data_IF_192364918554
#
_entry.id   IF_192364918554
#
_cell.length_a   1.000
_cell.length_b   1.000
_cell.length_c   1.000
_cell.angle_alpha   90.00
_cell.angle_beta   90.00
_cell.angle_gamma   90.00
#
_symmetry.space_group_name_H-M   'P 1'
#
loop_
_entity.id
_entity.type
_entity.pdbx_description
1 polymer ?
#
# COMPACT_ATOMS: atom_id res chain seq x y z
N UNK A 1 -20.85 -19.61 59.08
CA UNK A 1 -21.62 -20.84 59.49
C UNK A 1 -21.85 -21.58 58.91
N UNK A 2 -21.95 -22.35 59.34
CA UNK A 2 -21.93 -24.35 58.34
C UNK A 2 -23.44 -25.01 58.47
N UNK A 3 -23.96 -25.16 57.20
CA UNK A 3 -24.31 -26.74 57.11
C UNK A 3 -26.17 -26.29 57.34
N UNK A 4 -26.59 -26.81 56.41
CA UNK A 4 -27.91 -28.02 56.23
C UNK A 4 -28.42 -28.25 55.16
N UNK A 5 -28.18 -30.28 54.89
CA UNK A 5 -28.69 -30.92 54.27
C UNK A 5 -29.92 -31.01 54.43
N UNK A 6 -31.30 -31.14 53.33
CA UNK A 6 -31.99 -31.93 53.40
C UNK A 6 -32.26 -32.04 51.94
N UNK A 7 -32.57 -33.30 51.93
CA UNK A 7 -33.16 -34.68 51.50
C UNK A 7 -34.36 -34.70 49.90
N UNK A 8 -34.33 -35.32 49.41
CA UNK A 8 -35.29 -35.76 48.53
C UNK A 8 -36.60 -36.54 48.64
N UNK A 9 -37.45 -36.49 47.91
CA UNK A 9 -38.19 -37.63 47.52
C UNK A 9 -38.15 -38.02 45.98
N UNK A 10 -39.28 -39.18 45.51
CA UNK A 10 -38.49 -39.67 44.47
C UNK A 10 -39.33 -39.11 43.10
N UNK A 11 -38.59 -40.39 41.64
CA UNK A 11 -39.26 -39.33 40.24
C UNK A 11 -40.37 -41.01 40.17
N UNK A 12 -41.36 -40.41 39.28
CA UNK A 12 -42.05 -41.50 38.37
C UNK A 12 -41.49 -41.59 37.08
N UNK A 13 -41.47 -42.74 36.38
CA UNK A 13 -41.51 -43.80 34.99
C UNK A 13 -42.36 -43.47 33.96
N UNK A 14 -41.72 -42.67 33.17
CA UNK A 14 -42.40 -43.04 31.83
C UNK A 14 -42.02 -43.37 30.21
N UNK A 15 -42.78 -44.32 30.16
CA UNK A 15 -41.61 -44.58 28.69
C UNK A 15 -41.77 -44.00 27.66
N UNK A 16 -40.79 -44.43 26.47
CA UNK A 16 -40.69 -43.73 25.32
C UNK A 16 -41.98 -43.84 23.81
N UNK A 17 -42.19 -42.46 23.32
CA UNK A 17 -43.34 -43.25 22.52
C UNK A 17 -43.04 -43.81 21.39
N UNK A 18 -44.05 -44.66 20.87
CA UNK A 18 -44.20 -45.42 19.57
C UNK A 18 -43.50 -45.03 18.60
N UNK A 19 -43.18 -45.35 17.19
CA UNK A 19 -43.58 -44.79 15.89
C UNK A 19 -45.06 -44.97 15.31
N UNK A 20 -45.39 -44.72 14.25
CA UNK A 20 -46.51 -44.99 13.98
C UNK A 20 -46.02 -45.85 12.55
N UNK A 21 -47.20 -46.90 11.36
CA UNK A 21 -47.26 -47.82 10.55
C UNK A 21 -47.17 -46.71 9.20
N UNK A 22 -46.69 -47.80 8.37
CA UNK A 22 -46.60 -46.86 6.89
C UNK A 22 -47.88 -47.13 6.21
N UNK A 23 -48.40 -46.14 5.35
CA UNK A 23 -49.93 -46.15 4.77
C UNK A 23 -49.33 -46.51 3.12
N UNK A 24 -50.08 -47.75 2.59
CA UNK A 24 -49.94 -48.41 1.01
C UNK A 24 -50.16 -47.02 0.09
N UNK A 25 -49.75 -47.60 -0.92
CA UNK A 25 -49.53 -46.49 -2.03
C UNK A 25 -50.62 -46.76 -3.22
N UNK A 26 -51.10 -45.67 -3.56
CA UNK A 26 -52.26 -44.84 -4.39
C UNK A 26 -52.37 -45.60 -5.49
N UNK A 27 -53.43 -46.42 -6.44
CA UNK A 27 -53.50 -47.02 -7.78
C UNK A 27 -53.35 -45.68 -8.86
N UNK A 28 -52.73 -46.13 -10.28
CA UNK A 28 -52.63 -45.23 -11.11
C UNK A 28 -54.29 -44.54 -12.07
N UNK A 29 -54.53 -43.23 -12.14
CA UNK A 29 -55.46 -42.33 -12.92
C UNK A 29 -55.21 -42.77 -14.25
N UNK A 30 -55.74 -42.12 -15.42
CA UNK A 30 -55.59 -42.45 -16.71
C UNK A 30 -55.03 -41.16 -17.52
N UNK A 31 -53.95 -41.65 -18.84
CA UNK A 31 -53.48 -40.44 -19.51
C UNK A 31 -53.96 -39.60 -20.38
N UNK A 32 -54.21 -38.53 -20.24
CA UNK A 32 -54.60 -37.96 -21.26
C UNK A 32 -53.84 -37.33 -22.88
N UNK A 33 -54.38 -37.18 -23.55
CA UNK A 33 -53.19 -37.14 -25.07
C UNK A 33 -52.32 -35.88 -25.07
N UNK A 34 -51.32 -35.69 -25.84
CA UNK A 34 -50.25 -34.89 -26.14
C UNK A 34 -50.33 -33.39 -26.75
N UNK A 35 -49.95 -32.61 -25.81
CA UNK A 35 -49.86 -31.16 -26.45
C UNK A 35 -48.69 -30.88 -26.76
N UNK A 36 -48.55 -29.99 -27.54
CA UNK A 36 -47.61 -29.53 -28.39
C UNK A 36 -46.24 -29.29 -28.00
N UNK A 37 -45.14 -29.07 -28.65
CA UNK A 37 -43.55 -28.48 -28.04
C UNK A 37 -43.73 -26.81 -27.21
N UNK A 38 -43.75 -26.92 -25.89
CA UNK A 38 -43.01 -25.30 -26.01
C UNK A 38 -41.91 -25.10 -26.17
N UNK A 39 -41.98 -23.75 -26.25
CA UNK A 39 -41.19 -22.64 -27.06
C UNK A 39 -40.31 -22.58 -25.43
N UNK A 40 -38.63 -22.44 -25.50
CA UNK A 40 -37.77 -22.74 -24.38
C UNK A 40 -38.19 -21.11 -24.08
N UNK A 41 -38.31 -21.25 -22.90
CA UNK A 41 -37.83 -20.56 -21.51
C UNK A 41 -37.39 -20.79 -20.50
N UNK A 42 -36.29 -20.93 -20.10
CA UNK A 42 -34.87 -20.99 -19.47
C UNK A 42 -35.25 -20.50 -17.79
N UNK A 43 -35.51 -21.34 -17.11
CA UNK A 43 -35.42 -20.43 -15.33
C UNK A 43 -33.97 -20.41 -15.38
N UNK A 44 -33.74 -19.80 -14.22
CA UNK A 44 -32.23 -18.47 -13.85
C UNK A 44 -31.19 -19.73 -12.92
N UNK A 45 -30.10 -20.04 -13.62
CA UNK A 45 -29.34 -20.68 -12.99
C UNK A 45 -28.74 -19.91 -12.15
N UNK A 46 -28.49 -20.26 -10.85
CA UNK A 46 -27.64 -20.68 -9.63
C UNK A 46 -25.69 -20.12 -10.23
N UNK A 47 -25.42 -18.62 -9.76
CA UNK A 47 -24.37 -17.82 -10.39
C UNK A 47 -23.55 -18.79 -9.02
N UNK A 48 -22.27 -19.84 -9.81
CA UNK A 48 -21.39 -20.09 -9.20
C UNK A 48 -20.30 -18.50 -9.17
N UNK A 49 -19.72 -18.06 -8.39
CA UNK A 49 -18.63 -16.63 -8.05
C UNK A 49 -17.47 -16.93 -9.67
N UNK A 50 -17.99 -15.92 -10.53
CA UNK A 50 -17.28 -15.23 -11.50
C UNK A 50 -15.83 -15.10 -10.92
N UNK A 51 -14.46 -16.07 -11.33
CA UNK A 51 -13.50 -15.50 -11.08
C UNK A 51 -12.98 -14.28 -12.58
N UNK A 52 -12.20 -13.11 -11.32
CA UNK A 52 -12.31 -12.01 -12.05
C UNK A 52 -11.39 -12.04 -13.26
N UNK A 53 -11.88 -12.65 -14.40
CA UNK A 53 -11.14 -12.17 -15.73
C UNK A 53 -10.96 -10.92 -15.98
N UNK A 54 -9.03 -10.82 -16.30
CA UNK A 54 -8.68 -9.57 -16.43
C UNK A 54 -9.13 -8.89 -17.65
N UNK A 55 -9.41 -7.40 -17.72
CA UNK A 55 -9.85 -6.50 -18.91
C UNK A 55 -9.32 -6.67 -19.95
N UNK A 56 -9.62 -6.71 -21.06
CA UNK A 56 -8.62 -6.87 -22.17
C UNK A 56 -7.98 -5.19 -22.78
N UNK A 57 -6.57 -5.71 -21.92
CA UNK A 57 -5.82 -4.63 -22.84
C UNK A 57 -5.55 -4.82 -24.00
N UNK A 58 -5.89 -4.29 -24.79
CA UNK A 58 -5.89 -3.59 -26.46
C UNK A 58 -5.71 -2.45 -26.89
N UNK A 59 -5.00 -2.02 -27.66
CA UNK A 59 -3.49 -2.70 -28.19
C UNK A 59 -2.58 -1.61 -28.57
N UNK A 60 -1.26 -2.28 -27.99
CA UNK A 60 -0.11 -1.87 -27.98
C UNK A 60 0.82 -3.03 -28.44
N UNK A 61 1.54 -3.32 -28.79
CA UNK A 61 2.18 -4.66 -29.06
C UNK A 61 3.40 -4.56 -27.96
N UNK A 62 3.41 -6.07 -27.18
CA UNK A 62 3.72 -6.12 -25.95
C UNK A 62 5.29 -5.88 -26.83
N UNK A 63 6.06 -4.82 -25.72
CA UNK A 63 7.11 -4.25 -26.05
C UNK A 63 8.19 -5.10 -26.08
N UNK A 64 8.34 -6.53 -25.97
CA UNK A 64 8.97 -7.57 -26.30
C UNK A 64 9.31 -8.05 -27.34
N UNK A 65 10.32 -7.91 -27.80
CA UNK A 65 11.30 -8.10 -28.81
C UNK A 65 11.90 -6.81 -29.61
N UNK A 66 11.66 -5.53 -28.73
CA UNK A 66 12.11 -4.43 -29.53
C UNK A 66 13.46 -4.38 -28.63
N UNK A 67 14.68 -3.25 -29.30
CA UNK A 67 16.10 -2.69 -28.02
C UNK A 67 15.02 -2.20 -27.06
N UNK A 68 16.00 -2.17 -26.32
CA UNK A 68 15.44 -1.77 -25.19
C UNK A 68 15.29 -0.23 -25.16
N UNK A 69 16.23 0.57 -25.48
CA UNK A 69 16.28 2.13 -26.18
C UNK A 69 14.82 2.72 -26.42
N UNK A 70 14.43 1.55 -27.75
CA UNK A 70 13.14 2.01 -28.42
C UNK A 70 11.76 1.54 -27.29
N UNK A 71 12.11 0.79 -26.48
CA UNK A 71 11.29 0.20 -25.66
C UNK A 71 11.12 1.56 -25.26
N UNK A 72 11.95 2.08 -24.66
CA UNK A 72 11.87 3.43 -23.68
C UNK A 72 11.35 4.71 -24.21
N UNK A 73 11.98 4.59 -25.24
CA UNK A 73 11.45 6.01 -26.57
C UNK A 73 10.02 5.47 -26.24
N UNK A 74 9.60 4.71 -27.24
CA UNK A 74 7.77 4.59 -26.46
C UNK A 74 7.25 4.93 -25.22
N UNK A 75 7.64 4.69 -24.31
CA UNK A 75 7.19 5.18 -23.39
C UNK A 75 7.29 6.79 -22.64
N UNK A 76 8.56 7.54 -23.33
CA UNK A 76 8.43 8.49 -23.46
C UNK A 76 7.46 9.24 -24.38
N UNK A 77 7.21 8.70 -25.80
CA UNK A 77 6.32 9.54 -26.44
C UNK A 77 4.64 8.87 -25.40
N UNK A 78 4.38 8.11 -25.00
CA UNK A 78 3.41 7.74 -24.60
C UNK A 78 3.02 8.47 -23.07
N UNK A 79 4.20 8.86 -22.45
CA UNK A 79 4.19 10.22 -21.63
C UNK A 79 3.61 11.11 -21.95
N UNK A 80 4.54 11.93 -23.26
CA UNK A 80 4.13 12.93 -23.82
C UNK A 80 2.71 12.93 -24.41
N UNK A 81 2.09 12.12 -24.60
CA UNK A 81 1.15 12.27 -25.52
C UNK A 81 -0.20 11.62 -24.60
N UNK A 82 0.12 11.00 -23.28
CA UNK A 82 -1.26 11.15 -22.70
C UNK A 82 -1.84 11.89 -22.20
N UNK A 83 -3.17 12.07 -22.50
CA UNK A 83 -4.26 13.24 -22.34
C UNK A 83 -4.28 13.51 -20.95
N UNK A 84 -3.16 14.75 -20.84
CA UNK A 84 -3.84 15.71 -19.47
C UNK A 84 -4.56 15.55 -19.69
N UNK A 85 -5.48 15.14 -18.75
CA UNK A 85 -7.26 14.56 -18.37
C UNK A 85 -7.28 15.80 -17.57
N UNK A 86 -6.83 17.05 -18.02
CA UNK A 86 -7.24 18.56 -17.38
C UNK A 86 -6.64 19.03 -18.69
N UNK A 87 -7.54 20.52 -19.24
CA UNK A 87 -6.89 21.93 -19.67
C UNK A 87 -6.62 22.98 -18.22
N UNK A 88 -5.45 23.08 -18.17
CA UNK A 88 -5.61 23.90 -16.84
C UNK A 88 -6.27 25.13 -17.54
N UNK A 89 -6.91 25.51 -16.10
CA UNK A 89 -7.34 26.37 -15.68
C UNK A 89 -6.10 27.82 -15.62
N UNK A 90 -6.01 27.76 -16.91
CA UNK A 90 -4.69 28.07 -17.09
C UNK A 90 -4.55 29.94 -16.49
N UNK A 91 -5.96 30.67 -16.74
CA UNK A 91 -5.73 32.10 -16.59
C UNK A 91 -5.30 32.41 -14.79
N UNK A 92 -5.18 31.65 -13.82
CA UNK A 92 -5.23 31.91 -12.64
C UNK A 92 -3.59 31.42 -12.58
N UNK A 93 -2.89 30.64 -12.86
CA UNK A 93 -1.35 29.96 -11.99
C UNK A 93 -0.79 29.66 -13.31
N UNK A 94 -0.77 30.14 -14.31
CA UNK A 94 0.18 30.39 -15.46
C UNK A 94 1.39 31.30 -15.20
N UNK A 95 1.47 32.37 -14.05
CA UNK A 95 2.02 33.10 -14.35
C UNK A 95 2.92 33.21 -12.96
N UNK A 96 3.24 32.37 -12.25
CA UNK A 96 4.03 32.24 -10.87
C UNK A 96 5.23 31.62 -11.44
N UNK A 97 6.32 32.87 -11.48
CA UNK A 97 7.74 32.44 -12.33
C UNK A 97 8.48 32.27 -10.20
N UNK A 98 8.47 30.97 -9.99
CA UNK A 98 9.03 30.49 -8.75
C UNK A 98 10.54 31.01 -8.78
N UNK A 99 10.68 32.13 -7.93
CA UNK A 99 12.33 32.88 -7.92
C UNK A 99 13.31 31.60 -7.72
N UNK A 100 14.77 31.64 -8.24
CA UNK A 100 15.34 30.36 -8.92
C UNK A 100 16.11 30.58 -7.61
N UNK A 101 16.17 31.51 -7.23
CA UNK A 101 17.56 31.56 -6.02
C UNK A 101 16.36 30.84 -4.26
N UNK A 102 15.30 30.86 -4.81
CA UNK A 102 14.02 29.97 -3.50
C UNK A 102 14.07 28.35 -4.24
N UNK A 103 14.08 28.13 -5.32
CA UNK A 103 14.52 26.50 -5.69
C UNK A 103 16.15 26.17 -5.30
N UNK A 104 16.39 26.67 -5.40
CA UNK A 104 18.10 26.74 -5.07
C UNK A 104 18.47 26.73 -3.83
N UNK A 105 18.35 27.07 -2.89
CA UNK A 105 17.64 27.31 -1.47
C UNK A 105 17.06 26.13 -0.96
N UNK A 106 15.88 25.68 -1.18
CA UNK A 106 14.94 24.56 -0.91
C UNK A 106 16.06 23.21 -1.32
N UNK A 107 16.56 23.07 -2.54
CA UNK A 107 17.24 22.23 -2.98
C UNK A 107 18.04 21.65 -2.06
N UNK A 108 19.06 22.65 -1.76
CA UNK A 108 20.17 22.57 -0.64
C UNK A 108 19.75 22.26 0.44
N UNK A 109 18.78 22.23 0.97
CA UNK A 109 18.28 22.26 2.72
C UNK A 109 17.51 20.98 2.21
N UNK A 110 16.80 20.48 1.52
CA UNK A 110 16.24 19.04 1.33
C UNK A 110 17.40 18.39 1.17
N UNK A 111 18.77 18.44 0.36
CA UNK A 111 19.79 17.58 0.21
C UNK A 111 20.33 17.11 1.47
N UNK A 112 20.90 18.56 2.08
CA UNK A 112 21.13 18.15 3.43
C UNK A 112 20.50 17.38 4.76
N UNK A 113 19.22 18.06 4.40
CA UNK A 113 18.28 16.65 5.27
C UNK A 113 18.80 15.18 4.78
N UNK A 114 18.20 15.32 3.63
CA UNK A 114 18.42 13.81 2.88
C UNK A 114 19.69 13.08 3.77
N UNK A 115 20.68 14.22 3.82
CA UNK A 115 22.30 13.48 4.17
C UNK A 115 22.24 13.26 5.35
N UNK A 116 22.01 14.21 6.38
CA UNK A 116 21.93 14.27 7.62
C UNK A 116 20.64 12.59 8.22
N UNK A 117 20.26 12.54 7.39
CA UNK A 117 19.03 11.58 7.92
C UNK A 117 19.56 10.00 7.37
N UNK A 118 20.73 9.64 6.56
CA UNK A 118 20.91 8.48 5.99
C UNK A 118 21.45 7.67 7.82
N UNK A 119 20.85 6.68 7.56
CA UNK A 119 21.52 5.22 8.83
C UNK A 119 22.76 5.31 8.02
N UNK A 120 23.68 6.04 9.86
CA UNK A 120 25.26 5.63 9.50
C UNK A 120 25.48 3.82 9.45
N UNK A 121 27.07 3.60 9.03
CA UNK A 121 27.24 2.63 9.01
C UNK A 121 27.37 1.45 9.55
N UNK A 122 27.58 1.92 11.07
CA UNK A 122 26.63 0.70 12.46
C UNK A 122 25.32 0.23 12.82
N UNK A 123 24.57 1.02 11.74
CA UNK A 123 23.43 0.44 11.29
C UNK A 123 23.32 -0.75 11.06
N UNK A 124 23.74 -0.62 10.09
CA UNK A 124 23.67 -2.05 9.19
C UNK A 124 24.33 -2.97 9.70
N UNK A 125 25.25 -3.29 10.77
CA UNK A 125 25.68 -3.86 11.60
C UNK A 125 24.65 -4.34 13.12
N UNK A 126 24.25 -3.09 13.57
CA UNK A 126 22.83 -3.01 14.27
C UNK A 126 22.10 -4.35 13.60
N UNK A 127 21.43 -3.79 12.84
CA UNK A 127 20.22 -4.96 12.12
C UNK A 127 20.89 -6.16 11.24
N UNK A 128 22.17 -6.42 10.80
CA UNK A 128 22.12 -7.76 11.18
C UNK A 128 22.43 -9.03 12.01
N UNK A 129 23.29 -7.92 13.17
CA UNK A 129 23.03 -8.81 14.33
C UNK A 129 21.52 -9.10 15.08
N UNK A 130 20.89 -8.09 14.83
CA UNK A 130 19.90 -8.24 15.33
C UNK A 130 19.02 -9.28 14.39
N UNK A 131 18.94 -9.02 13.16
CA UNK A 131 18.47 -10.39 12.71
C UNK A 131 19.02 -11.78 12.62
N UNK A 132 20.22 -11.85 12.73
CA UNK A 132 20.72 -13.41 13.10
C UNK A 132 20.26 -13.54 14.32
N UNK A 133 20.35 -12.66 15.27
CA UNK A 133 19.74 -13.33 16.60
C UNK A 133 18.18 -13.70 16.40
N UNK A 134 17.44 -13.08 15.86
CA UNK A 134 15.79 -13.68 15.44
C UNK A 134 16.04 -14.90 14.70
N UNK A 135 16.86 -14.96 13.76
CA UNK A 135 16.65 -16.24 12.71
C UNK A 135 16.98 -17.37 13.84
N UNK A 136 18.39 -17.10 14.51
CA UNK A 136 18.17 -18.25 15.43
C UNK A 136 17.09 -18.61 16.60
N UNK A 137 16.25 -17.81 17.23
CA UNK A 137 14.52 -18.25 17.52
C UNK A 137 14.17 -18.29 16.71
N UNK A 138 13.88 -17.94 15.72
CA UNK A 138 13.15 -18.14 14.94
C UNK A 138 12.90 -20.18 14.43
N UNK A 139 14.05 -20.09 14.11
CA UNK A 139 14.83 -21.74 13.77
C UNK A 139 14.38 -22.66 14.63
N UNK A 140 14.89 -21.90 16.36
CA UNK A 140 14.38 -22.82 17.43
C UNK A 140 12.54 -23.25 17.08
N UNK A 141 11.86 -22.12 17.00
CA UNK A 141 10.53 -22.47 17.21
C UNK A 141 9.61 -23.21 15.95
N UNK A 142 10.26 -22.59 14.89
CA UNK A 142 9.64 -23.50 13.13
C UNK A 142 10.99 -23.60 12.57
N UNK A 143 12.05 -25.06 12.66
CA UNK A 143 13.03 -25.78 12.08
C UNK A 143 12.54 -25.48 10.42
N UNK A 144 13.41 -25.05 9.72
CA UNK A 144 13.51 -24.72 8.22
C UNK A 144 13.04 -23.61 7.87
N UNK A 145 12.81 -22.53 9.03
CA UNK A 145 12.19 -21.16 8.37
C UNK A 145 13.37 -20.14 8.66
N UNK A 146 12.96 -18.98 7.50
CA UNK A 146 14.01 -18.00 6.96
C UNK A 146 13.59 -16.40 7.15
N UNK A 147 13.91 -15.74 8.04
CA UNK A 147 13.97 -14.38 8.07
C UNK A 147 14.31 -13.62 6.76
N UNK A 148 13.45 -12.90 6.09
CA UNK A 148 14.11 -12.22 5.41
C UNK A 148 13.58 -10.64 5.55
N UNK A 149 15.01 -9.77 4.86
CA UNK A 149 14.21 -7.81 5.14
C UNK A 149 13.76 -7.75 4.03
N UNK A 150 12.31 -6.65 4.13
CA UNK A 150 12.00 -5.90 3.42
C UNK A 150 11.83 -4.26 3.43
N UNK A 151 10.68 -4.07 2.75
CA UNK A 151 10.31 -2.27 3.27
C UNK A 151 11.28 -1.37 3.20
N UNK A 152 11.77 -0.23 4.11
CA UNK A 152 12.59 0.51 4.10
C UNK A 152 14.14 0.03 4.00
N UNK A 153 14.48 -1.40 4.76
CA UNK A 153 15.67 -1.59 4.85
C UNK A 153 16.07 -2.38 3.39
N UNK A 154 15.15 -2.64 2.51
CA UNK A 154 15.41 -3.14 1.00
C UNK A 154 15.42 -1.99 -0.24
N UNK A 155 14.29 -1.29 -0.02
CA UNK A 155 14.02 -0.25 -0.82
C UNK A 155 15.33 0.45 -0.91
N UNK A 156 16.15 0.77 0.08
CA UNK A 156 17.25 2.14 0.30
C UNK A 156 16.67 3.24 0.62
N UNK A 157 15.50 3.31 1.46
CA UNK A 157 14.55 4.20 1.66
C UNK A 157 14.45 4.84 3.40
N UNK A 158 15.31 3.79 4.51
CA UNK A 158 15.84 3.79 5.55
C UNK A 158 16.30 4.86 5.84
N UNK A 159 15.77 5.47 6.83
CA UNK A 159 16.37 6.55 7.69
C UNK A 159 16.83 6.37 8.80
N UNK A 160 17.68 6.71 9.62
CA UNK A 160 18.38 6.64 10.69
C UNK A 160 16.82 6.30 11.82
N UNK A 161 17.57 4.73 12.64
CA UNK A 161 16.50 4.45 13.53
C UNK A 161 15.10 4.11 13.04
N UNK A 162 15.02 4.04 11.20
CA UNK A 162 13.81 3.06 11.01
C UNK A 162 13.44 1.93 11.49
N UNK A 163 12.58 1.50 11.44
CA UNK A 163 12.28 0.28 12.13
C UNK A 163 12.96 -1.10 10.82
N UNK A 164 12.93 -2.10 11.32
CA UNK A 164 13.63 -3.47 10.69
C UNK A 164 12.25 -4.09 10.29
N UNK A 165 11.86 -4.21 8.91
CA UNK A 165 10.78 -4.88 8.33
C UNK A 165 11.24 -6.05 8.15
N UNK A 166 10.40 -7.62 8.53
CA UNK A 166 11.06 -8.91 8.12
C UNK A 166 9.99 -9.69 7.95
N UNK A 167 10.51 -10.39 6.85
CA UNK A 167 8.95 -12.13 6.72
C UNK A 167 9.57 -13.14 6.91
N UNK A 168 8.59 -14.45 7.53
CA UNK A 168 9.11 -15.15 7.92
C UNK A 168 8.82 -15.99 6.55
N UNK A 169 9.54 -16.95 6.29
CA UNK A 169 9.40 -18.12 5.30
C UNK A 169 9.69 -19.33 5.65
N UNK A 170 8.37 -20.30 6.11
CA UNK A 170 8.78 -21.71 6.27
C UNK A 170 8.93 -22.58 5.33
N UNK A 171 10.04 -23.41 5.78
CA UNK A 171 10.61 -24.46 4.78
C UNK A 171 9.57 -24.94 3.80
N UNK A 172 8.28 -24.90 4.11
CA UNK A 172 6.94 -25.42 3.28
C UNK A 172 6.50 -23.75 2.44
N UNK A 173 5.83 -24.14 1.24
CA UNK A 173 5.86 -22.86 0.22
C UNK A 173 4.32 -22.33 0.86
N UNK A 174 3.61 -23.30 1.71
CA UNK A 174 2.25 -22.36 1.91
C UNK A 174 1.77 -22.72 3.17
N UNK A 175 1.64 -21.90 4.16
CA UNK A 175 1.14 -21.98 6.00
C UNK A 175 -0.31 -21.73 5.61
N UNK A 176 -1.53 -22.44 6.15
CA UNK A 176 -3.18 -22.06 6.64
C UNK A 176 -2.60 -20.61 7.47
N UNK A 177 -4.05 -19.95 7.09
CA UNK A 177 -3.60 -18.47 8.06
C UNK A 177 -3.78 -19.20 9.56
N UNK A 178 -4.34 -20.16 10.06
CA UNK A 178 -4.53 -20.24 11.29
C UNK A 178 -3.73 -21.06 11.51
N UNK A 179 -2.62 -21.38 10.84
CA UNK A 179 -1.35 -22.13 11.44
C UNK A 179 0.09 -20.42 11.61
N UNK A 180 -0.18 -19.69 10.92
CA UNK A 180 0.47 -18.26 11.39
C UNK A 180 0.27 -17.62 12.06
N UNK A 181 -1.38 -17.86 11.93
CA UNK A 181 -1.34 -17.45 13.71
C UNK A 181 -1.48 -17.60 14.80
N UNK A 182 -1.32 -19.27 15.43
CA UNK A 182 -0.40 -19.65 16.17
C UNK A 182 1.41 -19.58 16.26
N UNK A 183 1.33 -19.76 14.88
CA UNK A 183 2.96 -19.30 15.09
C UNK A 183 3.49 -17.70 15.46
N UNK A 184 2.59 -17.20 15.03
CA UNK A 184 2.94 -15.40 15.62
C UNK A 184 2.80 -15.40 17.18
N UNK A 185 1.76 -16.39 18.09
CA UNK A 185 1.46 -15.79 19.07
C UNK A 185 2.94 -16.68 20.24
N UNK A 186 3.03 -18.15 19.54
CA UNK A 186 4.82 -19.02 19.58
C UNK A 186 5.71 -17.90 20.06
N UNK A 187 6.19 -17.69 19.16
CA UNK A 187 7.70 -16.70 18.49
C UNK A 187 7.28 -15.69 19.40
N UNK A 188 5.98 -15.04 19.93
CA UNK A 188 5.98 -13.80 21.05
C UNK A 188 6.61 -14.07 22.02
N UNK A 189 5.87 -15.54 22.62
CA UNK A 189 6.11 -16.15 23.90
C UNK A 189 7.84 -16.77 23.83
N UNK A 190 8.30 -16.89 23.16
CA UNK A 190 9.57 -17.36 22.95
C UNK A 190 10.21 -16.30 22.60
N UNK A 191 9.95 -15.36 22.01
CA UNK A 191 11.04 -13.79 22.25
C UNK A 191 11.06 -13.01 23.54
N UNK A 192 9.87 -13.11 24.01
CA UNK A 192 9.94 -12.98 25.41
C UNK A 192 10.34 -13.44 26.51
N UNK A 193 10.32 -14.30 26.83
CA UNK A 193 11.37 -15.77 27.24
C UNK A 193 12.87 -15.57 27.07
N UNK A 194 13.12 -15.31 25.68
CA UNK A 194 14.63 -15.09 25.42
C UNK A 194 15.43 -14.15 26.24
N UNK A 195 14.44 -12.94 26.69
CA UNK A 195 14.89 -11.81 27.70
C UNK A 195 15.85 -10.67 26.58
N UNK A 196 15.84 -10.45 25.42
CA UNK A 196 16.98 -10.16 24.67
C UNK A 196 16.23 -8.88 23.60
N UNK A 197 14.72 -8.92 24.15
CA UNK A 197 13.43 -8.27 23.37
C UNK A 197 12.63 -7.44 24.41
N UNK A 198 12.40 -6.27 24.20
CA UNK A 198 11.41 -5.53 25.08
C UNK A 198 10.08 -5.14 24.06
N UNK A 199 8.74 -5.25 25.07
CA UNK A 199 7.68 -4.57 24.05
C UNK A 199 7.19 -5.47 23.45
N UNK A 200 7.27 -6.78 23.29
CA UNK A 200 6.95 -7.84 22.01
C UNK A 200 5.19 -7.68 22.31
N UNK A 201 4.83 -7.86 20.94
CA UNK A 201 3.12 -8.03 20.70
C UNK A 201 2.95 -8.97 19.59
N UNK A 202 1.97 -9.63 19.59
CA UNK A 202 1.56 -10.60 18.97
C UNK A 202 0.01 -10.25 17.89
N UNK A 203 0.16 -9.77 16.60
CA UNK A 203 -1.31 -9.30 16.18
C UNK A 203 -1.65 -10.47 14.97
N UNK A 204 -2.06 -12.15 16.02
CA UNK A 204 -2.34 -13.02 15.23
C UNK A 204 -3.64 -12.93 14.28
N UNK A 205 -4.54 -11.94 14.48
CA UNK A 205 -5.87 -11.43 13.39
C UNK A 205 -5.26 -10.60 12.34
N UNK A 206 -4.12 -9.68 12.74
CA UNK A 206 -3.90 -8.94 11.30
C UNK A 206 -4.48 -9.62 10.06
N UNK A 207 -4.57 -8.83 8.69
CA UNK A 207 -4.37 -9.18 7.79
C UNK A 207 -3.67 -10.33 7.39
N UNK A 208 -1.86 -9.59 7.51
CA UNK A 208 -1.14 -10.48 7.52
C UNK A 208 -0.32 -10.75 9.11
N UNK A 209 -0.50 -12.23 9.89
CA UNK A 209 0.25 -11.98 10.67
C UNK A 209 1.32 -11.66 11.54
N UNK A 210 0.99 -10.28 12.35
CA UNK A 210 2.85 -9.99 12.72
C UNK A 210 2.69 -10.15 13.84
N UNK A 211 4.18 -10.35 14.77
CA UNK A 211 4.44 -10.18 15.70
C UNK A 211 5.68 -8.91 15.55
N UNK A 212 5.47 -7.69 16.34
CA UNK A 212 6.66 -6.59 16.69
C UNK A 212 6.80 -6.75 18.01
N UNK A 213 8.53 -6.25 18.26
CA UNK A 213 9.32 -5.96 19.34
C UNK A 213 10.51 -4.76 18.94
N UNK A 214 11.07 -4.50 19.90
CA UNK A 214 11.73 -4.16 20.23
C UNK A 214 13.36 -4.68 20.79
N UNK A 215 14.29 -4.51 20.08
CA UNK A 215 15.82 -5.08 20.54
C UNK A 215 16.28 -4.48 21.33
N UNK A 216 16.39 -5.03 22.63
CA UNK A 216 16.67 -4.58 24.24
C UNK A 216 17.79 -3.56 23.97
N UNK A 217 18.63 -4.13 23.41
CA UNK A 217 20.17 -3.74 23.13
C UNK A 217 20.72 -2.76 22.11
N UNK A 218 19.51 -2.45 21.28
CA UNK A 218 20.06 -1.32 20.22
C UNK A 218 18.81 -0.33 20.50
N UNK A 219 17.79 -0.85 20.92
CA UNK A 219 16.07 -0.36 20.74
C UNK A 219 15.62 0.40 19.43
N UNK A 220 16.29 -0.71 18.54
CA UNK A 220 15.76 -1.04 16.81
C UNK A 220 14.27 -1.67 17.18
N UNK A 221 13.10 -0.75 16.50
CA UNK A 221 12.01 -1.99 15.97
C UNK A 221 12.14 -2.17 15.11
N UNK A 222 11.28 -3.61 15.17
CA UNK A 222 11.46 -5.00 14.55
C UNK A 222 10.04 -5.46 14.34
N UNK A 223 9.71 -5.31 13.26
CA UNK A 223 8.23 -6.34 12.29
C UNK A 223 8.34 -7.34 11.97
N UNK A 224 7.78 -8.75 12.57
CA UNK A 224 8.29 -10.06 11.95
C UNK A 224 6.86 -10.50 11.17
N UNK A 225 6.27 -10.71 10.21
CA UNK A 225 5.29 -10.74 9.31
C UNK A 225 5.49 -12.45 8.93
N UNK A 226 4.29 -12.95 8.68
CA UNK A 226 4.09 -14.09 8.11
C UNK A 226 4.27 -14.16 6.63
N UNK A 227 4.82 -14.82 5.64
CA UNK A 227 4.99 -15.52 4.62
C UNK A 227 4.74 -14.20 3.56
N UNK A 228 5.10 -13.16 3.75
CA UNK A 228 4.76 -12.21 2.46
C UNK A 228 5.61 -12.25 1.38
N UNK A 229 5.75 -12.73 0.59
CA UNK A 229 6.27 -12.75 -0.52
C UNK A 229 5.82 -11.50 -1.27
N UNK A 230 4.87 -11.06 -1.62
CA UNK A 230 4.72 -9.72 -2.40
C UNK A 230 5.02 -8.84 -1.51
N UNK A 231 5.59 -8.26 -0.44
CA UNK A 231 6.16 -7.56 0.04
C UNK A 231 7.80 -6.96 -0.37
N UNK A 232 8.60 -8.51 -0.28
CA UNK A 232 9.30 -8.67 -1.08
C UNK A 232 9.82 -8.38 -2.22
N UNK A 233 9.00 -8.57 -2.99
CA UNK A 233 8.79 -8.37 -4.59
C UNK A 233 8.55 -6.81 -5.02
N UNK A 234 7.80 -6.04 -4.27
CA UNK A 234 7.53 -4.56 -3.46
C UNK A 234 8.61 -3.43 -3.51
N UNK A 235 9.35 -4.54 -2.36
CA UNK A 235 10.72 -3.34 -2.00
C UNK A 235 11.86 -4.18 -3.07
N UNK A 236 11.92 -5.06 -3.66
CA UNK A 236 12.84 -5.14 -4.87
C UNK A 236 12.64 -4.29 -6.11
N UNK A 237 11.53 -4.34 -6.11
CA UNK A 237 10.67 -3.67 -7.15
C UNK A 237 11.24 -1.60 -7.07
N UNK A 238 10.63 -1.06 -5.80
CA UNK A 238 11.21 -0.05 -5.38
C UNK A 238 12.49 0.20 -5.48
N UNK A 239 13.56 -0.74 -4.94
CA UNK A 239 15.08 -0.74 -4.98
C UNK A 239 15.50 -0.31 -6.32
N UNK A 240 14.72 -1.01 -7.41
CA UNK A 240 15.31 -0.92 -8.70
C UNK A 240 15.27 0.36 -8.93
N UNK A 241 13.72 0.83 -8.75
CA UNK A 241 13.57 2.57 -8.91
C UNK A 241 14.36 3.94 -8.13
N UNK A 242 14.94 3.74 -6.87
CA UNK A 242 15.95 4.25 -6.25
C UNK A 242 17.21 4.11 -6.68
N UNK A 243 17.27 3.05 -7.21
CA UNK A 243 18.86 3.16 -7.89
C UNK A 243 19.19 3.26 -9.05
N UNK A 244 18.35 3.63 -9.97
CA UNK A 244 18.05 4.31 -11.34
C UNK A 244 18.32 5.71 -11.54
N UNK A 245 18.02 6.32 -10.74
CA UNK A 245 18.20 7.86 -10.43
C UNK A 245 18.19 8.73 -9.29
N UNK A 246 19.28 8.90 -8.94
CA UNK A 246 19.79 9.68 -7.03
C UNK A 246 18.66 10.52 -6.97
N UNK A 247 17.94 11.47 -8.04
CA UNK A 247 17.05 12.25 -7.73
C UNK A 247 15.71 11.51 -7.24
N UNK A 248 15.38 10.56 -7.60
CA UNK A 248 14.29 9.62 -7.29
C UNK A 248 14.46 9.33 -5.72
N UNK A 249 15.38 8.69 -5.29
CA UNK A 249 15.89 8.04 -4.12
C UNK A 249 15.58 9.31 -3.29
N UNK A 250 16.43 10.68 -3.38
CA UNK A 250 16.04 11.70 -2.76
C UNK A 250 14.73 12.06 -3.00
N UNK A 251 14.00 12.48 -3.73
CA UNK A 251 12.66 13.09 -3.27
C UNK A 251 11.99 12.02 -2.73
N UNK A 252 12.07 10.63 -2.73
CA UNK A 252 10.73 10.08 -2.37
C UNK A 252 11.26 9.75 -0.93
N UNK A 253 12.74 9.83 -0.33
CA UNK A 253 12.81 9.91 1.32
C UNK A 253 12.25 11.22 1.67
N UNK A 254 12.56 12.41 0.96
CA UNK A 254 11.99 13.60 1.47
C UNK A 254 10.87 13.82 1.75
N UNK A 255 9.43 13.31 0.30
CA UNK A 255 8.16 13.11 0.64
C UNK A 255 7.85 12.16 2.27
N UNK A 256 8.69 10.61 2.28
CA UNK A 256 8.45 10.30 3.19
C UNK A 256 8.85 10.79 4.46
N UNK A 257 9.60 11.74 4.76
CA UNK A 257 10.22 12.42 5.91
C UNK A 257 9.14 13.64 5.69
N UNK A 258 8.46 13.92 5.08
CA UNK A 258 7.72 15.21 5.55
C UNK A 258 6.61 14.64 5.48
N UNK A 259 5.72 13.74 5.11
CA UNK A 259 4.28 12.99 5.66
C UNK A 259 4.76 12.33 7.01
N UNK A 260 5.97 11.86 7.72
CA UNK A 260 5.99 11.33 8.85
C UNK A 260 6.20 12.75 9.63
N UNK A 261 6.63 14.10 9.28
CA UNK A 261 6.74 14.89 9.89
C UNK A 261 5.30 15.65 10.27
N UNK A 262 4.26 15.80 9.24
CA UNK A 262 3.12 15.92 9.44
C UNK A 262 1.53 14.59 9.66
N UNK A 263 2.50 13.78 10.47
CA UNK A 263 1.69 12.61 11.24
C UNK A 263 0.35 12.53 10.24
N UNK A 264 1.23 12.00 8.52
CA UNK A 264 0.32 11.34 7.49
C UNK A 264 0.94 10.15 6.75
N UNK A 265 1.47 9.40 7.89
CA UNK A 265 1.70 7.70 7.18
C UNK A 265 1.42 7.29 7.58
N UNK A 266 0.55 6.78 9.02
CA UNK A 266 0.22 6.34 9.63
C UNK A 266 -1.02 5.51 9.38
N UNK A 267 -1.29 4.12 8.51
CA UNK A 267 -2.61 3.73 8.19
C UNK A 267 -3.10 2.78 9.17
N UNK A 268 -2.85 2.64 10.40
CA UNK A 268 -3.95 2.74 11.63
C UNK A 268 -4.10 3.58 12.38
N UNK A 269 -4.00 4.67 11.63
CA UNK A 269 -5.11 6.32 11.90
C UNK A 269 -5.71 6.91 11.10
N UNK A 270 -5.71 5.88 9.75
CA UNK A 270 -6.14 5.90 8.29
C UNK A 270 -5.75 7.28 7.47
N UNK A 271 -4.52 7.14 7.73
CA UNK A 271 -3.45 7.68 6.69
C UNK A 271 -3.07 7.24 5.99
N UNK A 272 -2.32 7.77 4.87
CA UNK A 272 -1.70 6.89 3.49
C UNK A 272 -0.53 6.17 4.46
N UNK A 273 0.11 5.19 3.91
CA UNK A 273 1.47 4.79 4.62
C UNK A 273 2.93 5.00 3.60
N UNK A 274 3.94 4.78 4.27
CA UNK A 274 5.02 5.23 3.67
C UNK A 274 5.18 5.09 2.22
N UNK A 275 5.18 3.82 1.84
CA UNK A 275 4.49 2.99 1.35
C UNK A 275 4.19 3.92 0.23
N UNK A 276 2.78 3.97 -0.03
CA UNK A 276 1.83 4.60 -0.81
C UNK A 276 2.27 5.98 -1.05
N UNK A 277 2.78 6.78 -0.15
CA UNK A 277 3.69 8.40 -0.68
C UNK A 277 4.80 7.70 -1.61
N UNK A 278 5.62 6.76 -1.26
CA UNK A 278 6.80 6.33 -2.65
C UNK A 278 6.16 6.45 -3.67
N UNK A 279 4.92 5.33 -3.45
CA UNK A 279 4.05 5.11 -5.00
C UNK A 279 4.10 6.35 -5.72
N UNK A 280 3.43 7.10 -4.81
CA UNK A 280 3.04 8.77 -5.29
C UNK A 280 4.09 9.44 -6.17
N UNK A 281 5.49 9.01 -5.41
CA UNK A 281 6.35 10.19 -6.27
C UNK A 281 6.78 9.28 -7.60
N UNK A 282 6.95 7.63 -7.27
CA UNK A 282 7.38 6.95 -8.34
C UNK A 282 6.26 7.71 -9.76
N UNK A 283 4.87 7.51 -9.40
CA UNK A 283 4.17 7.78 -10.68
C UNK A 283 4.71 9.12 -11.03
N UNK A 284 4.09 10.23 -10.25
CA UNK A 284 5.04 11.74 -10.61
C UNK A 284 6.30 11.45 -11.40
N UNK A 285 7.40 11.31 -10.98
CA UNK A 285 8.99 10.97 -12.01
C UNK A 285 8.80 10.40 -13.35
N UNK A 286 7.60 9.10 -13.35
CA UNK A 286 7.04 8.79 -14.77
C UNK A 286 6.51 9.15 -15.45
N UNK A 287 6.18 10.65 -15.14
CA UNK A 287 5.09 11.64 -15.81
C UNK A 287 5.50 12.82 -15.80
N UNK A 288 6.85 12.95 -15.74
CA UNK A 288 7.48 14.41 -15.90
C UNK A 288 7.57 14.39 -17.21
N UNK A 289 8.08 15.36 -17.72
CA UNK A 289 8.30 15.57 -19.08
C UNK A 289 9.45 16.14 -19.16
N UNK A 290 10.91 15.94 -19.73
CA UNK A 290 10.52 14.38 -19.86
C UNK A 290 10.92 13.53 -18.91
N UNK A 291 10.42 12.05 -19.22
CA UNK A 291 10.38 11.12 -17.84
C UNK A 291 11.49 11.39 -16.88
N UNK A 292 11.34 10.87 -15.84
CA UNK A 292 12.51 10.76 -14.60
C UNK A 292 12.80 9.23 -14.77
N UNK A 293 11.97 8.47 -14.22
CA UNK A 293 11.59 7.14 -14.41
C UNK A 293 11.14 6.52 -15.37
N UNK A 294 11.17 5.18 -15.84
CA UNK A 294 10.74 4.71 -16.75
C UNK A 294 9.69 3.79 -16.00
N UNK A 295 8.40 2.93 -16.49
CA UNK A 295 7.50 2.07 -16.24
C UNK A 295 8.56 0.86 -16.15
N UNK A 296 8.74 0.06 -14.98
CA UNK A 296 9.66 -1.49 -15.33
C UNK A 296 8.80 -2.36 -15.58
N UNK A 297 7.32 -2.32 -15.59
CA UNK A 297 6.46 -3.25 -15.64
C UNK A 297 6.29 -3.54 -17.26
N UNK A 298 6.68 -2.41 -17.62
CA UNK A 298 6.37 -2.45 -19.72
C UNK A 298 7.78 -2.78 -20.19
N UNK A 299 8.61 -3.04 -19.25
CA UNK A 299 10.04 -2.99 -20.08
C UNK A 299 9.73 -4.64 -20.02
N UNK A 300 11.05 -5.10 -21.37
CA UNK A 300 11.40 -6.52 -21.44
C UNK A 300 12.94 -6.60 -22.17
N UNK A 301 13.93 -7.47 -21.78
CA UNK A 301 14.69 -7.51 -21.89
C UNK A 301 14.78 -8.71 -22.56
N UNK A 302 16.41 -9.40 -23.78
CA UNK A 302 16.07 -10.49 -24.19
C UNK A 302 16.41 -11.47 -23.39
N UNK A 303 15.36 -12.51 -23.06
CA UNK A 303 15.64 -13.53 -22.51
C UNK A 303 14.93 -14.00 -21.19
N UNK A 304 14.01 -13.34 -20.62
CA UNK A 304 13.70 -13.13 -19.81
C UNK A 304 12.09 -14.26 -20.04
N UNK A 305 12.11 -15.41 -18.88
CA UNK A 305 11.30 -16.52 -19.24
C UNK A 305 9.90 -15.77 -18.17
N UNK A 306 9.08 -15.75 -18.92
CA UNK A 306 7.89 -15.44 -18.37
C UNK A 306 7.43 -16.22 -17.13
N UNK A 307 7.97 -17.51 -16.98
CA UNK A 307 7.59 -18.39 -16.05
C UNK A 307 7.69 -18.22 -14.41
N UNK A 308 8.21 -17.13 -14.33
CA UNK A 308 8.64 -17.21 -12.82
C UNK A 308 8.34 -15.86 -12.24
N UNK A 309 7.63 -14.96 -12.69
CA UNK A 309 7.19 -13.77 -12.29
C UNK A 309 5.97 -13.67 -11.55
N UNK A 310 5.22 -15.31 -10.89
CA UNK A 310 4.01 -15.36 -10.60
C UNK A 310 4.28 -15.61 -9.22
N UNK A 311 3.71 -14.89 -7.99
CA UNK A 311 3.83 -14.83 -6.70
C UNK A 311 3.18 -15.66 -5.97
N UNK A 312 2.50 -16.32 -5.25
CA UNK A 312 1.38 -16.58 -4.31
C UNK A 312 1.52 -16.37 -3.13
N UNK A 313 0.21 -15.09 -2.53
CA UNK A 313 0.00 -14.61 -1.73
C UNK A 313 -0.04 -15.49 -0.42
N UNK A 314 -0.02 -14.97 0.89
CA UNK A 314 -0.35 -15.79 1.96
C UNK A 314 -2.04 -16.47 1.96
N UNK A 315 -2.91 -15.34 1.21
CA UNK A 315 -4.00 -16.27 0.68
C UNK A 315 -4.56 -17.07 -0.23
N UNK A 316 -3.26 -17.71 -0.87
CA UNK A 316 -3.64 -18.42 -1.83
C UNK A 316 -3.94 -18.00 -3.44
N UNK A 317 -4.16 -16.48 -3.69
CA UNK A 317 -4.11 -15.97 -4.68
C UNK A 317 -3.05 -16.05 -5.54
N UNK A 318 -2.65 -16.02 -6.66
CA UNK A 318 -1.62 -15.31 -7.55
C UNK A 318 -1.67 -14.37 -8.13
N UNK A 319 -0.34 -13.73 -8.09
CA UNK A 319 0.16 -12.38 -8.65
C UNK A 319 1.03 -12.35 -9.68
N UNK A 320 1.10 -11.73 -10.67
CA UNK A 320 2.03 -11.33 -11.65
C UNK A 320 3.25 -10.59 -10.80
N UNK A 321 4.38 -11.05 -10.41
CA UNK A 321 5.40 -10.15 -10.05
C UNK A 321 6.50 -9.76 -11.22
N UNK A 322 6.00 -9.66 -12.25
CA UNK A 322 6.94 -9.25 -13.39
C UNK A 322 7.48 -7.63 -13.01
N UNK A 323 8.66 -7.13 -13.57
CA UNK A 323 9.60 -5.69 -13.70
C UNK A 323 10.60 -6.33 -14.42
N UNK A 324 11.27 -5.37 -15.25
CA UNK A 324 12.32 -5.56 -15.51
C UNK A 324 13.74 -4.85 -14.45
N UNK A 325 14.30 -6.23 -13.98
CA UNK A 325 15.19 -5.59 -13.01
C UNK A 325 16.55 -5.50 -13.29
N UNK A 326 17.13 -5.58 -14.63
CA UNK A 326 18.27 -5.03 -14.69
C UNK A 326 18.62 -3.72 -15.27
N UNK A 327 19.06 -2.94 -14.14
CA UNK A 327 19.39 -1.65 -13.80
C UNK A 327 20.21 -0.82 -14.80
N UNK A 328 21.32 -1.82 -14.65
CA UNK A 328 22.63 -1.08 -15.58
C UNK A 328 22.19 -1.35 -17.23
N UNK A 329 21.39 -2.25 -17.75
CA UNK A 329 20.90 -1.97 -19.23
C UNK A 329 19.85 -0.91 -19.30
N UNK A 330 18.92 -0.85 -18.29
CA UNK A 330 18.34 0.54 -18.34
C UNK A 330 18.85 1.56 -18.48
N UNK A 331 19.82 2.04 -17.92
CA UNK A 331 20.28 2.96 -17.50
C UNK A 331 21.43 3.51 -18.64
N UNK A 332 22.28 2.18 -18.81
CA UNK A 332 22.91 2.09 -20.73
C UNK A 332 21.66 2.81 -21.86
N UNK A 333 20.69 2.12 -21.87
CA UNK A 333 19.12 2.80 -22.87
C UNK A 333 18.93 3.77 -22.73
N UNK A 334 18.86 4.32 -21.49
CA UNK A 334 18.44 6.07 -21.14
C UNK A 334 19.32 6.65 -21.78
N UNK A 335 20.91 6.41 -21.16
CA UNK A 335 21.93 7.23 -21.74
C UNK A 335 21.66 7.71 -23.10
N UNK A 336 20.94 7.20 -24.24
CA UNK A 336 21.23 7.36 -25.85
C UNK A 336 19.70 8.03 -26.27
N UNK A 337 19.33 8.15 -24.89
CA UNK A 337 17.32 8.71 -25.86
C UNK A 337 17.67 10.48 -25.86
N UNK A 338 18.55 11.13 -26.15
CA UNK A 338 19.16 12.11 -26.45
C UNK A 338 18.25 13.13 -25.65
N UNK A 339 17.58 13.53 -25.03
CA UNK A 339 16.81 13.91 -24.12
C UNK A 339 16.93 13.99 -22.48
N UNK A 340 17.42 14.28 -21.58
CA UNK A 340 17.16 13.80 -20.22
C UNK A 340 16.44 14.73 -19.43
N UNK A 341 15.86 14.76 -18.21
CA UNK A 341 15.66 15.30 -17.69
C UNK A 341 16.14 16.28 -16.88
N UNK A 342 16.57 17.47 -16.76
CA UNK A 342 17.73 17.58 -15.64
C UNK A 342 17.54 18.66 -14.67
N UNK A 343 15.72 18.40 -14.54
CA UNK A 343 15.28 19.36 -12.78
C UNK A 343 16.05 18.35 -11.67
N UNK A 344 16.41 19.68 -11.13
CA UNK A 344 17.05 19.61 -9.83
C UNK A 344 15.82 18.76 -8.53
N UNK A 345 16.37 18.62 -7.41
CA UNK A 345 15.60 18.07 -6.07
C UNK A 345 14.93 18.98 -5.77
N UNK A 346 14.85 20.11 -5.70
CA UNK A 346 14.00 21.09 -5.50
C UNK A 346 12.91 21.23 -6.68
N UNK A 347 12.88 21.42 -7.57
CA UNK A 347 12.18 21.77 -8.88
C UNK A 347 11.62 20.33 -8.80
N UNK A 348 11.82 19.19 -8.97
CA UNK A 348 10.72 17.87 -8.98
C UNK A 348 10.38 17.96 -7.59
N UNK A 349 10.46 18.49 -6.44
CA UNK A 349 9.53 18.35 -4.93
C UNK A 349 8.68 19.33 -5.32
N UNK A 350 8.67 20.73 -5.65
CA UNK A 350 8.14 21.75 -6.05
C UNK A 350 6.62 20.86 -7.07
N UNK A 351 7.07 20.04 -8.05
CA UNK A 351 6.35 19.59 -9.12
C UNK A 351 5.42 18.56 -8.51
N UNK A 352 5.90 17.77 -7.80
CA UNK A 352 5.22 16.89 -7.20
C UNK A 352 4.12 17.66 -6.21
N UNK A 353 4.16 17.89 -4.98
CA UNK A 353 2.98 18.91 -4.77
C UNK A 353 1.89 19.57 -5.63
N UNK A 354 2.36 20.27 -6.35
CA UNK A 354 1.73 20.63 -7.62
C UNK A 354 0.79 19.93 -7.96
N UNK A 355 1.42 18.77 -8.33
CA UNK A 355 0.70 17.53 -9.02
C UNK A 355 -0.46 16.75 -8.42
N UNK A 356 -0.47 16.76 -6.63
CA UNK A 356 -1.41 16.32 -6.55
C UNK A 356 -2.08 17.16 -5.29
N UNK A 357 -1.80 18.93 -6.03
CA UNK A 357 -2.91 19.78 -5.26
C UNK A 357 -3.49 20.37 -6.37
N UNK A 358 -2.87 20.47 -7.61
CA UNK A 358 -3.59 21.22 -8.34
C UNK A 358 -4.01 20.12 -9.74
N UNK A 359 -3.90 19.48 -9.73
CA UNK A 359 -3.71 18.05 -11.17
C UNK A 359 -4.46 17.12 -11.34
N UNK A 360 -4.12 16.05 -10.05
CA UNK A 360 -4.34 15.01 -9.09
C UNK A 360 -6.07 15.30 -9.16
N UNK A 361 -6.85 14.69 -10.11
CA UNK A 361 -8.19 14.48 -9.75
C UNK A 361 -8.88 13.40 -8.42
N UNK A 362 -8.77 13.62 -7.61
CA UNK A 362 -9.21 13.03 -6.43
C UNK A 362 -10.66 12.37 -6.78
N UNK A 363 -11.61 12.24 -7.83
CA UNK A 363 -12.80 11.76 -7.92
C UNK A 363 -12.67 10.72 -9.03
N UNK A 364 -11.55 11.19 -10.26
CA UNK A 364 -11.46 10.52 -11.19
C UNK A 364 -10.77 9.29 -11.19
N UNK A 365 -9.30 9.99 -10.70
CA UNK A 365 -8.00 9.53 -11.25
C UNK A 365 -7.64 8.24 -9.91
N UNK A 366 -7.08 7.41 -10.41
CA UNK A 366 -5.99 6.49 -9.58
C UNK A 366 -4.70 6.21 -10.17
N UNK A 367 -3.78 6.31 -9.20
CA UNK A 367 -2.41 6.35 -9.22
C UNK A 367 -2.02 5.28 -9.90
N UNK A 368 -1.35 4.98 -10.54
CA UNK A 368 -0.65 3.53 -10.93
C UNK A 368 1.05 3.70 -11.60
N UNK A 369 1.49 3.27 -10.46
CA UNK A 369 3.23 2.71 -11.33
C UNK A 369 3.41 1.96 -12.15
N UNK A 370 2.87 1.41 -12.44
CA UNK A 370 2.65 -0.37 -13.33
C UNK A 370 2.21 0.58 -15.05
N UNK A 371 1.41 1.13 -15.06
CA UNK A 371 1.26 1.95 -16.27
C UNK A 371 1.63 3.05 -16.53
N UNK A 372 2.11 3.85 -15.03
CA UNK A 372 2.69 5.03 -15.93
C UNK A 372 1.82 6.40 -15.78
N UNK A 373 0.97 6.28 -15.88
CA UNK A 373 -0.59 7.24 -16.12
C UNK A 373 -1.55 7.23 -15.23
N UNK A 374 -2.16 7.68 -15.23
CA UNK A 374 -3.49 7.65 -14.01
C UNK A 374 -4.73 6.79 -14.92
N UNK A 375 -4.99 5.59 -13.89
CA UNK A 375 -5.95 4.93 -14.72
C UNK A 375 -7.29 5.88 -13.76
N UNK A 376 -8.45 5.45 -14.47
CA UNK A 376 -9.97 6.03 -13.79
C UNK A 376 -10.50 5.08 -12.80
N UNK A 377 -11.15 5.91 -12.12
CA UNK A 377 -11.95 4.89 -10.46
C UNK A 377 -12.54 4.29 -11.45
N UNK A 378 -13.89 4.49 -12.67
CA UNK A 378 -14.44 3.67 -13.08
C UNK A 378 -14.19 2.19 -14.00
N UNK A 379 -12.73 2.34 -14.57
CA UNK A 379 -11.98 1.06 -15.17
C UNK A 379 -11.76 0.16 -14.01
N UNK A 380 -11.46 0.99 -12.67
CA UNK A 380 -11.21 0.03 -11.45
C UNK A 380 -12.49 0.00 -10.95
N UNK A 381 -13.27 -0.32 -11.06
CA UNK A 381 -14.84 -0.09 -10.63
C UNK A 381 -14.48 0.28 -8.55
N UNK A 382 -13.52 1.52 -8.60
CA UNK A 382 -13.21 2.20 -7.43
C UNK A 382 -14.11 2.99 -7.64
N UNK A 383 -15.42 3.39 -8.60
CA UNK A 383 -16.73 4.68 -8.37
C UNK A 383 -17.67 3.85 -7.37
N UNK A 384 -17.90 2.94 -7.53
CA UNK A 384 -19.20 1.97 -6.94
C UNK A 384 -18.71 2.08 -5.53
N UNK A 385 -20.19 1.42 -4.59
CA UNK A 385 -19.97 1.82 -3.18
C UNK A 385 -20.10 0.41 -2.91
N UNK A 386 -18.92 -0.49 -2.27
CA UNK A 386 -18.75 -1.88 -2.26
C UNK A 386 -20.16 -2.35 -1.10
N UNK A 387 -20.33 -3.35 -1.14
CA UNK A 387 -21.80 -4.06 -0.57
C UNK A 387 -21.13 -4.44 0.47
N UNK A 388 -22.04 -4.26 1.75
CA UNK A 388 -21.79 -4.29 3.21
C UNK A 388 -20.70 -3.28 3.90
N UNK A 389 -20.35 -2.25 3.48
CA UNK A 389 -19.68 -1.36 3.96
C UNK A 389 -20.11 0.14 3.93
N UNK A 390 -20.34 0.65 5.65
CA UNK A 390 -20.87 1.79 5.81
C UNK A 390 -20.08 3.04 5.67
N UNK A 391 -19.53 3.52 4.79
CA UNK A 391 -18.80 4.77 4.61
C UNK A 391 -17.92 5.13 2.90
N UNK A 392 -17.75 5.93 3.07
CA UNK A 392 -16.83 6.36 1.67
C UNK A 392 -15.65 5.48 1.85
N UNK A 393 -15.43 5.11 0.89
CA UNK A 393 -13.92 3.99 0.40
C UNK A 393 -13.15 5.24 -1.25
N UNK A 394 -12.19 4.65 -1.25
CA UNK A 394 -11.26 4.89 -2.66
C UNK A 394 -11.27 6.76 -2.97
N UNK A 395 -11.19 7.21 -1.60
CA UNK A 395 -11.10 8.74 -2.04
C UNK A 395 -10.03 9.55 -2.40
N UNK A 396 -8.90 8.98 -2.24
CA UNK A 396 -7.63 8.75 -3.13
C UNK A 396 -6.74 7.81 -3.02
N UNK A 397 -7.17 7.16 -4.29
CA UNK A 397 -6.75 6.06 -5.16
C UNK A 397 -5.24 5.71 -5.45
N UNK A 398 -4.72 4.60 -5.15
CA UNK A 398 -3.56 4.41 -5.31
C UNK A 398 -3.55 2.87 -5.15
N UNK A 399 -3.12 2.21 -6.45
CA UNK A 399 -3.17 1.15 -7.10
C UNK A 399 -1.74 0.65 -6.50
N UNK A 400 -2.04 -0.88 -5.95
CA UNK A 400 -0.70 -1.40 -5.76
C UNK A 400 -0.04 -1.93 -7.11
N UNK A 401 0.79 -2.06 -7.27
CA UNK A 401 1.78 -2.23 -8.50
C UNK A 401 1.25 -4.22 -8.61
N UNK A 402 1.00 -5.02 -8.26
CA UNK A 402 1.07 -6.59 -8.03
C UNK A 402 -0.23 -6.88 -7.39
N UNK A 403 -0.98 -6.31 -6.32
CA UNK A 403 -2.06 -6.45 -6.18
C UNK A 403 -3.12 -5.47 -6.55
N UNK A 404 -3.24 -6.07 -7.93
CA UNK A 404 -4.28 -4.70 -8.59
C UNK A 404 -5.50 -4.19 -7.77
N UNK A 405 -6.28 -5.45 -7.38
CA UNK A 405 -7.38 -4.82 -6.60
C UNK A 405 -7.44 -4.40 -5.61
N UNK A 406 -6.41 -3.98 -4.88
CA UNK A 406 -5.65 -3.45 -3.54
C UNK A 406 -5.19 -1.86 -3.83
N UNK A 407 -6.25 -0.84 -3.34
CA UNK A 407 -6.16 0.56 -3.23
C UNK A 407 -5.54 0.50 -2.01
N UNK A 408 -4.19 1.43 -1.49
CA UNK A 408 -3.45 1.82 -0.86
C UNK A 408 -4.34 2.90 -0.18
N UNK A 409 -5.12 3.83 -0.94
CA UNK A 409 -5.85 5.14 0.17
C UNK A 409 -7.23 4.32 0.42
N UNK A 410 -7.47 3.09 0.43
CA UNK A 410 -8.68 2.61 1.26
C UNK A 410 -8.79 3.27 2.91
N UNK A 411 -7.63 2.85 3.48
CA UNK A 411 -7.72 3.43 5.12
C UNK A 411 -8.06 4.86 5.01
N UNK A 412 -8.75 5.72 3.82
CA UNK A 412 -8.95 7.13 4.13
C UNK A 412 -10.57 7.08 4.41
N UNK A 413 -10.72 7.41 5.48
CA UNK A 413 -12.10 8.27 5.87
C UNK A 413 -12.33 10.43 5.48
N UNK A 414 -13.03 10.75 5.02
CA UNK A 414 -13.46 12.12 4.48
C UNK A 414 -12.25 12.48 5.18
N UNK A 415 -12.24 12.67 6.79
CA UNK A 415 -11.94 13.74 7.22
C UNK A 415 -10.26 13.55 7.31
N UNK A 416 -9.75 12.30 7.19
CA UNK A 416 -8.40 12.23 6.50
C UNK A 416 -8.00 12.78 5.30
N UNK A 417 -8.54 12.97 4.23
CA UNK A 417 -8.64 12.89 3.31
C UNK A 417 -8.39 14.69 2.92
N UNK A 418 -9.42 15.19 4.17
CA UNK A 418 -9.10 16.59 3.77
C UNK A 418 -8.40 17.31 4.83
N UNK A 419 -7.48 16.33 5.66
CA UNK A 419 -6.53 16.99 6.36
C UNK A 419 -5.50 16.56 5.69
N UNK A 420 -5.35 15.15 4.51
CA UNK A 420 -3.93 15.05 4.19
C UNK A 420 -4.03 16.16 2.67
N UNK A 421 -5.25 16.21 2.04
CA UNK A 421 -5.09 17.39 0.98
C UNK A 421 -4.53 18.55 1.21
N UNK A 422 -5.47 19.63 2.90
CA UNK A 422 -4.46 20.59 3.43
C UNK A 422 -3.26 20.39 3.79
N UNK A 423 -2.54 19.88 4.24
CA UNK A 423 -1.23 19.25 4.14
C UNK A 423 -0.18 19.84 2.55
N UNK A 424 -0.76 18.47 1.45
CA UNK A 424 -0.36 19.07 0.27
C UNK A 424 -0.65 20.71 -0.61
N UNK A 425 -1.65 21.63 -0.03
CA UNK A 425 -2.23 22.05 -0.53
C UNK A 425 -1.37 23.43 0.24
N UNK A 426 -1.11 23.22 1.54
CA UNK A 426 0.01 24.22 2.25
C UNK A 426 1.73 24.05 2.05
N UNK A 427 1.61 22.66 1.14
CA UNK A 427 3.43 22.29 0.71
C UNK A 427 3.40 23.25 -0.46
N UNK A 428 2.00 22.84 -1.75
CA UNK A 428 2.37 23.57 -2.50
C UNK A 428 2.23 25.22 -2.02
N UNK A 429 1.71 25.73 -1.51
CA UNK A 429 1.42 27.32 -1.51
C UNK A 429 2.49 28.12 -0.72
N UNK A 430 3.36 26.65 0.45
CA UNK A 430 4.94 27.14 0.58
C UNK A 430 5.55 27.44 -0.44
N UNK A 431 5.96 26.72 -1.27
CA UNK A 431 7.14 26.01 -1.83
C UNK A 431 6.93 27.45 -3.38
N UNK A 432 5.71 27.56 -3.47
CA UNK A 432 5.37 28.31 -5.10
C UNK A 432 5.05 29.77 -4.44
N UNK A 433 3.86 29.98 -3.74
CA UNK A 433 3.49 31.45 -2.84
C UNK A 433 4.43 32.33 -2.18
N UNK A 434 4.69 31.54 -0.87
CA UNK A 434 4.71 31.72 0.21
C UNK A 434 6.81 31.93 0.55
N UNK A 435 7.29 31.69 -0.35
CA UNK A 435 8.51 31.77 -0.23
C UNK A 435 9.14 30.70 0.68
N UNK A 436 8.40 29.56 1.32
CA UNK A 436 8.74 28.82 2.44
C UNK A 436 9.82 28.33 2.26
N UNK A 437 10.44 27.47 3.00
CA UNK A 437 12.14 26.90 3.07
C UNK A 437 11.38 25.03 3.28
N UNK A 438 12.52 24.57 3.55
CA UNK A 438 12.30 23.39 3.40
C UNK A 438 11.91 22.61 4.84
N UNK A 439 12.21 23.57 5.65
CA UNK A 439 12.28 23.48 7.20
C UNK A 439 10.97 23.44 7.10
N UNK A 440 10.15 24.72 7.12
CA UNK A 440 8.68 24.96 7.22
C UNK A 440 7.90 23.70 6.56
N UNK A 441 8.81 23.30 5.64
CA UNK A 441 7.32 22.31 4.87
C UNK A 441 7.58 21.17 5.62
N UNK A 442 8.27 20.47 6.49
CA UNK A 442 8.85 19.52 7.28
C UNK A 442 9.09 20.01 8.67
N UNK A 443 8.22 21.16 9.33
CA UNK A 443 8.45 21.36 10.79
C UNK A 443 6.94 20.34 11.22
N UNK A 444 7.34 19.93 12.60
CA UNK A 444 6.64 19.06 12.82
C UNK A 444 4.89 19.31 13.42
N UNK A 445 4.16 18.46 12.72
CA UNK A 445 2.48 18.95 13.28
C UNK A 445 2.46 19.37 14.78
N UNK A 446 1.28 20.48 15.10
CA UNK A 446 1.53 20.39 16.16
C UNK A 446 -0.28 20.90 16.19
N UNK A 447 -0.79 19.84 16.62
CA UNK A 447 -2.21 20.09 17.15
C UNK A 447 -2.77 21.06 17.77
N UNK A 448 -3.28 22.45 17.16
CA UNK A 448 -3.88 23.35 17.63
C UNK A 448 -5.35 23.64 17.80
N UNK A 449 -5.87 21.85 17.97
CA UNK A 449 -7.19 21.78 18.87
C UNK A 449 -7.27 22.07 19.97
N UNK A 450 -6.32 21.70 21.17
CA UNK A 450 -6.32 22.24 22.41
C UNK A 450 -6.14 23.68 22.44
N UNK A 451 -5.62 24.44 21.87
CA UNK A 451 -5.42 25.91 22.11
C UNK A 451 -6.98 26.48 21.33
N UNK A 452 -7.84 25.66 20.35
CA UNK A 452 -9.05 26.04 20.37
C UNK A 452 -9.91 25.87 21.29
N UNK A 453 -9.77 24.84 22.02
CA UNK A 453 -10.29 24.45 23.17
C UNK A 453 -10.53 25.38 24.25
N UNK A 454 -9.61 26.04 24.48
CA UNK A 454 -9.12 26.87 25.54
C UNK A 454 -9.49 28.08 25.30
N UNK A 455 -10.47 28.38 24.28
CA UNK A 455 -10.59 30.02 23.99
C UNK A 455 -11.97 29.78 25.45
N UNK A 456 -12.19 31.07 25.89
CA UNK A 456 -13.34 30.67 27.05
C UNK A 456 -14.77 31.06 26.41
N UNK A 457 -15.94 30.39 26.23
CA UNK A 457 -16.62 29.84 25.59
C UNK A 457 -17.79 31.28 25.74
N UNK A 458 -17.76 31.56 24.64
CA UNK A 458 -19.19 33.22 24.48
C UNK A 458 -20.15 32.87 25.35
N UNK A 459 -20.40 33.73 26.16
CA UNK A 459 -21.20 33.97 27.17
C UNK A 459 -22.80 34.05 27.27
N UNK A 460 -23.19 33.28 27.10
CA UNK A 460 -24.88 32.95 27.12
C UNK A 460 -25.67 34.41 26.72
N UNK A 461 -25.86 34.32 25.71
CA UNK A 461 -27.03 35.85 25.92
C UNK A 461 -28.16 35.74 26.50
N UNK A 462 -28.13 36.42 27.05
CA UNK A 462 -29.77 37.19 28.41
C UNK A 462 -30.82 36.92 27.53
N UNK A 463 -31.41 35.51 28.12
CA UNK A 463 -32.92 35.40 27.34
C UNK A 463 -33.51 36.28 27.64
N UNK A 464 -34.58 36.52 26.29
CA UNK A 464 -35.48 37.82 26.26
C UNK A 464 -36.92 37.65 27.71
N UNK A 465 -36.81 38.24 28.58
CA UNK A 465 -37.69 38.63 29.49
C UNK A 465 -39.36 38.96 29.11
N UNK A 466 -40.05 37.66 29.21
CA UNK A 466 -41.51 37.88 29.02
C UNK A 466 -41.92 38.86 28.54
#
# INVERSE_FOLDING_TARGET
PKMQKKTQPPQPSTQPPQQPPPQPPPQPLPQPPPQPPPQSASQPAVSTPLEPQPLPVHQVPPSGGLPLAQQLLLQRERAIHQPRLYRPNTARFSARLIPRDLVEANSAAALDTFASLQPPAEDMAVRQSLLSRLQALVSAVEPGATLHPFGSSVSGLASKGADLDLTLMSGTDEMAKEQQSALVETLAEAMEASGQMETVQARPKARVPIVALKDASSSLKCDICMCNKLALRNSQLLRAYMTLDPRARQLAFLIKYWAKRREINNPYHGSPSSYAWVLLVIHYLQTTSPPVLPVLQDLHGPNVPATDTFVRAHDGRAFDCYFFSDIDAIGQAMSHLGTRNVQTVGELLIGFFRRYAREFDFVKNVTSIRTGAFLTKQDKGWDKKEAGFHGDRHLFCIEDPFELTHDLGRVMDRDTLRYVRSEIDRADALLSEQRGSFEALTARYVDNSAAKNAQPKPKPKPKPKP
#
